data_IF_335085011931
#
_entry.id   IF_335085011931
#
_cell.length_a   1.000
_cell.length_b   1.000
_cell.length_c   1.000
_cell.angle_alpha   90.00
_cell.angle_beta   90.00
_cell.angle_gamma   90.00
#
_symmetry.space_group_name_H-M   'P 1'
#
loop_
_entity.id
_entity.type
_entity.pdbx_description
1 polymer ?
#
# COMPACT_ATOMS: atom_id res chain seq x y z
N UNK A 1 -35.21 -18.47 19.99
CA UNK A 1 -35.68 -18.86 21.15
C UNK A 1 -35.93 -17.80 22.49
N UNK A 2 -36.77 -16.90 22.74
CA UNK A 2 -36.42 -15.78 23.62
C UNK A 2 -36.95 -14.33 22.41
N UNK A 3 -37.92 -13.64 22.22
CA UNK A 3 -38.98 -12.86 23.25
C UNK A 3 -38.89 -11.71 23.21
N UNK A 4 -39.68 -11.41 22.62
CA UNK A 4 -40.17 -9.70 23.15
C UNK A 4 -39.79 -8.53 23.51
N UNK A 5 -39.52 -7.63 22.83
CA UNK A 5 -40.38 -6.05 23.45
C UNK A 5 -40.32 -5.34 22.30
N UNK A 6 -41.76 -4.92 22.04
CA UNK A 6 -42.48 -3.63 21.11
C UNK A 6 -41.84 -2.41 21.22
N UNK A 7 -40.76 -1.86 20.29
CA UNK A 7 -40.59 -0.81 20.12
C UNK A 7 -41.75 -0.10 19.58
N UNK A 8 -42.70 0.36 20.45
CA UNK A 8 -43.94 1.55 19.82
C UNK A 8 -42.77 2.62 18.89
N UNK A 9 -42.69 2.87 18.17
CA UNK A 9 -42.10 4.19 17.04
C UNK A 9 -43.32 5.07 16.89
N UNK A 10 -42.80 6.29 17.58
CA UNK A 10 -43.37 7.73 17.45
C UNK A 10 -43.31 8.06 16.29
N UNK A 11 -44.44 7.60 15.55
CA UNK A 11 -45.08 8.31 14.40
C UNK A 11 -46.43 9.10 14.53
N UNK A 12 -46.01 10.34 14.99
CA UNK A 12 -47.27 11.38 14.68
C UNK A 12 -47.14 12.86 14.46
N UNK A 13 -46.70 12.19 13.23
CA UNK A 13 -46.87 14.23 12.69
C UNK A 13 -47.77 14.53 11.66
N UNK A 14 -48.40 15.19 11.63
CA UNK A 14 -49.36 15.85 10.66
C UNK A 14 -50.79 14.92 10.96
N UNK A 15 -51.83 15.89 11.93
CA UNK A 15 -52.72 16.03 11.95
C UNK A 15 -53.01 17.79 12.23
N UNK A 16 -53.42 18.75 11.46
CA UNK A 16 -53.96 20.04 11.59
C UNK A 16 -55.06 20.04 11.61
N UNK A 17 -55.85 20.15 13.13
CA UNK A 17 -57.00 20.76 12.97
C UNK A 17 -56.79 21.90 14.53
N UNK A 18 -57.45 22.94 13.55
CA UNK A 18 -57.58 23.87 13.87
C UNK A 18 -58.67 23.76 15.58
N UNK A 19 -58.21 23.90 16.47
CA UNK A 19 -59.25 24.18 17.52
C UNK A 19 -59.15 25.11 18.38
N UNK A 20 -59.42 26.24 18.75
CA UNK A 20 -60.43 26.80 19.78
C UNK A 20 -59.22 27.39 21.33
N UNK A 21 -58.93 28.22 20.65
CA UNK A 21 -58.08 29.72 21.55
C UNK A 21 -59.52 30.30 22.32
N UNK A 22 -60.28 29.22 23.04
CA UNK A 22 -61.39 30.22 23.79
C UNK A 22 -61.08 30.84 25.35
N UNK A 23 -60.82 32.17 25.03
CA UNK A 23 -60.50 33.02 26.29
C UNK A 23 -61.86 32.46 26.94
N UNK A 24 -61.16 32.26 28.40
CA UNK A 24 -61.98 31.91 29.44
C UNK A 24 -62.66 33.62 30.02
N UNK A 25 -63.35 33.95 29.52
CA UNK A 25 -64.14 35.20 30.35
C UNK A 25 -64.79 34.30 31.71
N UNK A 26 -64.52 35.26 32.99
CA UNK A 26 -65.02 34.45 34.28
C UNK A 26 -66.50 34.43 33.71
N UNK A 27 -67.04 33.23 34.13
CA UNK A 27 -68.03 32.66 34.35
C UNK A 27 -68.99 33.38 35.73
N UNK A 28 -69.41 34.16 34.83
CA UNK A 28 -71.00 34.77 36.04
C UNK A 28 -72.05 33.59 35.50
N UNK A 29 -71.49 32.40 36.67
CA UNK A 29 -72.90 31.65 37.35
C UNK A 29 -72.95 31.77 38.48
N UNK A 30 -74.77 32.50 38.68
CA UNK A 30 -75.71 32.35 39.21
C UNK A 30 -76.24 33.39 39.70
N UNK A 31 -77.51 33.74 38.97
CA UNK A 31 -79.35 33.52 39.17
C UNK A 31 -79.56 33.64 40.64
N UNK A 32 -79.43 34.72 41.02
CA UNK A 32 -80.60 35.12 42.46
C UNK A 32 -81.27 35.07 41.20
N UNK A 33 -82.53 34.20 41.32
CA UNK A 33 -84.10 34.21 41.44
C UNK A 33 -84.25 35.36 41.98
N UNK A 34 -84.18 36.75 41.91
CA UNK A 34 -85.20 37.92 42.04
C UNK A 34 -86.58 37.54 41.49
N UNK A 35 -87.15 36.37 42.29
CA UNK A 35 -88.52 36.28 42.34
C UNK A 35 -88.65 37.62 43.41
N UNK A 36 -88.76 38.63 42.76
CA UNK A 36 -89.23 40.02 43.08
C UNK A 36 -90.65 40.08 42.12
N UNK A 37 -91.57 39.73 42.93
CA UNK A 37 -92.74 39.79 42.66
C UNK A 37 -93.03 41.27 42.43
N UNK A 38 -93.99 41.63 41.03
CA UNK A 38 -94.20 42.98 40.52
C UNK A 38 -95.66 43.14 41.48
N UNK A 39 -95.01 42.59 43.05
CA UNK A 39 -95.67 43.72 43.80
C UNK A 39 -95.79 45.09 43.65
N UNK A 40 -96.75 45.76 42.66
CA UNK A 40 -96.92 46.99 42.53
C UNK A 40 -97.10 47.26 44.12
N UNK A 41 -96.05 47.57 44.94
CA UNK A 41 -95.85 48.17 46.55
C UNK A 41 -96.69 49.32 45.97
N UNK A 42 -98.22 48.94 46.38
CA UNK A 42 -99.27 50.39 46.46
C UNK A 42 -98.24 50.67 47.74
N UNK A 43 -97.77 52.42 47.48
CA UNK A 43 -97.05 52.91 48.38
C UNK A 43 -98.38 53.75 49.56
N UNK A 44 -98.27 52.87 50.77
CA UNK A 44 -99.66 53.22 51.36
C UNK A 44 -99.48 54.72 51.91
N UNK A 45 -100.07 55.02 51.11
CA UNK A 45 -99.55 57.20 51.67
C UNK A 45 -100.70 57.24 52.48
N UNK A 46 -100.44 57.47 53.75
CA UNK A 46 -101.35 57.64 54.56
C UNK A 46 -102.19 58.67 54.50
N UNK A 47 -101.36 59.83 53.42
CA UNK A 47 -102.16 60.95 53.81
C UNK A 47 -103.28 61.10 52.73
N UNK A 48 -103.06 60.09 51.83
CA UNK A 48 -104.48 60.18 50.43
C UNK A 48 -105.41 59.26 51.02
N UNK A 49 -105.25 58.39 52.18
CA UNK A 49 -106.21 57.73 53.66
C UNK A 49 -106.83 58.49 54.21
N UNK A 50 -106.19 59.77 54.88
CA UNK A 50 -106.62 61.00 55.77
C UNK A 50 -107.74 61.72 54.97
N UNK A 51 -107.22 61.95 53.69
CA UNK A 51 -107.58 62.93 52.65
C UNK A 51 -109.75 62.41 52.48
N UNK A 52 -109.56 61.10 52.22
CA UNK A 52 -110.33 60.38 51.33
C UNK A 52 -111.41 60.62 53.04
N UNK A 53 -111.24 59.95 53.95
CA UNK A 53 -111.65 59.75 55.49
C UNK A 53 -112.89 61.27 55.76
N UNK A 54 -111.68 62.54 55.74
CA UNK A 54 -112.34 63.77 55.73
C UNK A 54 -112.89 64.34 54.71
N UNK A 55 -112.72 63.89 53.48
CA UNK A 55 -113.69 64.31 52.39
C UNK A 55 -115.03 63.79 52.30
N UNK A 56 -115.38 62.27 52.95
CA UNK A 56 -116.19 62.25 53.44
C UNK A 56 -117.52 62.25 54.02
N UNK A 57 -116.68 63.09 55.68
CA UNK A 57 -117.27 63.93 56.75
C UNK A 57 -117.56 65.20 56.23
N UNK A 58 -116.97 65.86 55.71
CA UNK A 58 -117.31 67.01 55.48
C UNK A 58 -117.71 67.25 53.84
N UNK A 59 -118.20 66.36 53.04
CA UNK A 59 -118.89 66.73 52.18
C UNK A 59 -120.61 66.73 51.75
N UNK A 60 -120.97 66.42 52.90
CA UNK A 60 -122.66 66.55 53.65
C UNK A 60 -122.67 67.94 54.02
N UNK A 61 -121.24 68.89 54.71
CA UNK A 61 -121.60 70.43 54.87
C UNK A 61 -121.23 71.26 53.69
N UNK A 62 -120.46 70.52 52.06
CA UNK A 62 -120.38 71.32 51.27
C UNK A 62 -118.82 71.88 50.75
N UNK A 63 -118.10 71.01 52.22
CA UNK A 63 -116.26 71.43 51.86
C UNK A 63 -115.93 70.18 51.16
N UNK A 64 -114.99 70.70 50.19
CA UNK A 64 -114.45 69.76 49.80
C UNK A 64 -112.26 69.99 49.90
N UNK A 65 -111.54 69.28 50.51
CA UNK A 65 -110.55 68.72 50.87
C UNK A 65 -109.31 68.04 50.27
N UNK A 66 -108.57 69.01 49.44
CA UNK A 66 -107.95 69.16 48.29
C UNK A 66 -106.26 68.19 48.49
N UNK A 67 -106.29 68.59 48.80
CA UNK A 67 -104.84 68.12 49.57
C UNK A 67 -104.61 67.82 51.21
N UNK A 68 -104.17 67.09 51.60
CA UNK A 68 -103.51 67.47 52.95
C UNK A 68 -102.31 66.81 53.40
N UNK A 69 -101.37 67.45 53.76
CA UNK A 69 -100.03 67.25 54.30
C UNK A 69 -99.57 67.46 55.51
N UNK A 70 -99.04 66.50 55.85
CA UNK A 70 -98.33 65.97 57.27
C UNK A 70 -97.13 67.07 57.49
N UNK A 71 -96.92 67.92 57.84
CA UNK A 71 -96.15 68.86 58.06
C UNK A 71 -94.85 68.61 58.88
N UNK A 72 -95.15 68.04 60.27
CA UNK A 72 -93.72 67.95 61.41
C UNK A 72 -94.87 66.49 61.70
N UNK A 73 -93.91 65.18 61.74
CA UNK A 73 -93.94 64.18 62.53
C UNK A 73 -93.19 64.37 63.59
N UNK A 74 -92.94 64.48 64.90
CA UNK A 74 -92.53 64.56 66.06
C UNK A 74 -92.60 62.66 65.97
N UNK A 75 -91.24 62.57 65.90
CA UNK A 75 -90.60 61.04 66.57
C UNK A 75 -90.72 61.53 68.23
N UNK A 76 -90.76 60.05 69.49
CA UNK A 76 -90.01 60.39 69.98
C UNK A 76 -88.57 60.48 70.39
N UNK A 77 -87.81 61.07 71.02
CA UNK A 77 -86.10 60.86 70.86
C UNK A 77 -85.46 59.94 70.84
N UNK A 78 -86.17 58.92 71.86
CA UNK A 78 -85.62 57.56 72.02
C UNK A 78 -85.98 57.21 71.02
N UNK A 79 -86.85 56.63 69.93
CA UNK A 79 -86.95 56.03 68.77
C UNK A 79 -86.42 56.28 67.78
N UNK A 80 -86.04 57.76 67.62
CA UNK A 80 -85.02 58.16 66.98
C UNK A 80 -83.72 57.96 67.09
N UNK A 81 -82.99 57.78 68.28
CA UNK A 81 -81.78 57.39 68.69
C UNK A 81 -81.39 55.76 68.10
N UNK A 82 -82.92 54.81 69.00
CA UNK A 82 -82.80 53.77 68.70
C UNK A 82 -82.77 53.05 67.53
N UNK A 83 -83.31 53.65 66.04
CA UNK A 83 -83.36 53.44 64.85
C UNK A 83 -81.88 54.13 64.29
N UNK A 84 -81.22 55.36 64.43
CA UNK A 84 -80.08 55.64 64.12
C UNK A 84 -78.80 54.51 64.81
N UNK A 85 -79.15 54.46 65.83
CA UNK A 85 -77.97 53.15 66.62
C UNK A 85 -77.98 51.98 66.13
N UNK A 86 -79.04 51.29 65.99
CA UNK A 86 -79.31 49.83 65.13
C UNK A 86 -79.10 49.77 63.75
N UNK A 87 -79.26 51.00 62.95
CA UNK A 87 -78.98 51.48 61.44
C UNK A 87 -77.49 51.26 61.50
N UNK A 88 -76.82 51.97 62.51
CA UNK A 88 -75.32 52.39 62.17
C UNK A 88 -74.62 51.03 62.76
N UNK A 89 -75.25 50.27 63.55
CA UNK A 89 -74.85 49.01 64.45
C UNK A 89 -74.99 47.93 62.84
N UNK A 90 -75.82 48.04 62.06
CA UNK A 90 -75.79 47.56 61.08
C UNK A 90 -74.87 47.56 59.97
N UNK A 91 -74.81 48.77 59.87
CA UNK A 91 -73.57 49.02 58.67
C UNK A 91 -72.39 48.87 59.14
N UNK A 92 -71.60 49.12 60.36
CA UNK A 92 -70.60 48.43 60.93
C UNK A 92 -70.64 47.03 60.32
N UNK A 93 -71.54 46.04 61.20
CA UNK A 93 -71.66 44.86 61.02
C UNK A 93 -70.95 44.37 58.88
N UNK A 94 -71.96 44.94 58.80
CA UNK A 94 -71.59 45.16 57.24
C UNK A 94 -70.74 45.71 56.38
N UNK A 95 -69.78 46.12 56.93
CA UNK A 95 -68.35 46.65 56.80
C UNK A 95 -67.63 46.24 57.21
N UNK A 96 -67.18 45.21 58.00
CA UNK A 96 -66.86 44.21 59.05
C UNK A 96 -66.88 42.93 58.46
N UNK A 97 -67.95 42.54 57.74
CA UNK A 97 -67.89 41.61 56.94
C UNK A 97 -67.69 41.66 55.36
N UNK A 98 -68.10 42.95 54.96
CA UNK A 98 -67.25 43.20 53.56
C UNK A 98 -65.25 43.24 53.73
N UNK A 99 -65.10 43.57 54.82
CA UNK A 99 -63.85 43.62 55.11
C UNK A 99 -62.81 42.16 55.28
N UNK A 100 -63.79 41.30 56.05
CA UNK A 100 -63.38 40.29 55.92
C UNK A 100 -63.08 39.28 54.84
N UNK A 101 -64.44 39.68 54.10
CA UNK A 101 -64.25 38.92 52.46
C UNK A 101 -63.33 39.70 51.46
N UNK A 102 -62.82 40.85 51.21
CA UNK A 102 -61.55 41.52 51.37
C UNK A 102 -60.48 40.94 51.39
N UNK A 103 -60.70 40.45 52.71
CA UNK A 103 -59.34 40.45 53.53
C UNK A 103 -58.82 38.55 53.11
N UNK A 104 -60.23 38.04 52.90
CA UNK A 104 -60.08 36.15 52.50
C UNK A 104 -59.49 36.30 51.26
N UNK A 105 -60.50 37.22 49.91
CA UNK A 105 -59.71 37.16 48.98
C UNK A 105 -58.49 37.41 48.84
N UNK A 106 -57.92 38.44 49.02
CA UNK A 106 -56.42 38.81 49.19
C UNK A 106 -55.40 37.52 49.63
N UNK A 107 -56.22 37.18 50.97
CA UNK A 107 -55.15 35.89 51.17
C UNK A 107 -55.29 34.90 49.92
N UNK A 108 -56.80 34.57 49.35
CA UNK A 108 -56.55 33.25 48.05
C UNK A 108 -55.60 33.80 47.19
N UNK A 109 -55.50 34.75 46.72
CA UNK A 109 -54.68 35.53 45.75
C UNK A 109 -53.35 35.43 45.95
N UNK A 110 -52.69 35.42 47.30
CA UNK A 110 -51.92 35.66 47.61
C UNK A 110 -51.47 34.20 47.33
N UNK A 111 -51.93 32.98 47.88
CA UNK A 111 -51.84 31.69 47.78
C UNK A 111 -51.76 31.21 46.57
N UNK A 112 -52.81 31.55 45.54
CA UNK A 112 -52.41 31.01 44.17
C UNK A 112 -51.32 32.05 43.49
N UNK A 113 -50.67 32.74 43.75
CA UNK A 113 -50.06 33.14 43.02
C UNK A 113 -48.39 32.77 43.70
N UNK A 114 -47.99 32.41 45.34
CA UNK A 114 -47.09 31.34 45.68
C UNK A 114 -47.06 30.43 45.03
N UNK A 115 -48.32 29.24 45.06
CA UNK A 115 -48.35 28.32 44.16
C UNK A 115 -47.75 28.44 42.71
N UNK A 116 -48.70 29.16 41.96
CA UNK A 116 -47.81 29.64 41.07
C UNK A 116 -46.16 30.04 40.62
N UNK A 117 -46.23 30.62 41.14
CA UNK A 117 -44.42 31.04 41.99
C UNK A 117 -43.71 29.28 41.85
N UNK A 118 -44.15 28.72 42.25
CA UNK A 118 -43.27 27.73 43.27
C UNK A 118 -43.62 26.48 42.20
N UNK A 119 -44.17 26.12 41.07
CA UNK A 119 -45.09 25.23 40.79
C UNK A 119 -44.02 25.73 39.59
N UNK A 120 -43.86 27.02 38.81
CA UNK A 120 -42.91 27.82 37.77
C UNK A 120 -41.56 27.33 38.37
N UNK A 121 -41.06 27.35 38.94
CA UNK A 121 -39.32 27.10 39.84
C UNK A 121 -39.14 25.88 39.79
N UNK A 122 -40.22 24.78 40.33
CA UNK A 122 -40.14 23.83 40.49
C UNK A 122 -40.15 22.71 38.58
N UNK A 123 -40.89 23.46 37.85
CA UNK A 123 -40.41 23.06 36.66
C UNK A 123 -38.87 23.48 36.08
N UNK A 124 -38.75 24.78 36.08
CA UNK A 124 -37.37 25.14 35.80
C UNK A 124 -36.53 23.96 36.13
N UNK A 125 -36.18 24.14 37.83
CA UNK A 125 -35.52 23.29 38.02
C UNK A 125 -35.13 21.28 37.71
N UNK A 126 -36.21 21.09 37.28
CA UNK A 126 -36.92 19.53 36.56
C UNK A 126 -36.12 19.67 35.45
N UNK A 127 -36.86 20.63 34.11
CA UNK A 127 -35.91 20.78 33.37
C UNK A 127 -34.48 20.80 33.00
N UNK A 128 -34.08 21.86 34.38
CA UNK A 128 -32.40 22.31 34.37
C UNK A 128 -31.54 21.14 34.50
N UNK A 129 -32.64 19.91 35.37
CA UNK A 129 -31.57 18.59 35.79
C UNK A 129 -31.69 17.45 34.90
N UNK A 130 -33.08 17.45 34.27
CA UNK A 130 -33.17 16.81 32.80
C UNK A 130 -32.32 17.07 31.84
N UNK A 131 -32.00 18.60 31.72
CA UNK A 131 -31.15 19.07 30.57
C UNK A 131 -29.64 19.02 30.54
N UNK A 132 -29.37 19.06 32.32
CA UNK A 132 -28.01 18.29 32.64
C UNK A 132 -27.39 16.53 32.59
N UNK A 133 -28.50 15.97 32.86
CA UNK A 133 -28.43 14.70 32.37
C UNK A 133 -28.86 13.93 31.44
N UNK A 134 -29.03 14.53 30.12
CA UNK A 134 -28.90 14.69 28.82
C UNK A 134 -27.58 14.54 28.50
N UNK A 135 -27.35 16.12 28.56
CA UNK A 135 -26.12 16.49 28.56
C UNK A 135 -24.81 15.53 29.29
N UNK A 136 -24.96 15.12 29.85
CA UNK A 136 -23.96 14.01 30.79
C UNK A 136 -24.28 12.95 29.64
N UNK A 137 -25.46 12.05 29.45
CA UNK A 137 -25.52 10.76 28.21
C UNK A 137 -25.16 11.25 27.27
N UNK A 138 -25.55 12.23 26.58
CA UNK A 138 -25.05 12.57 25.34
C UNK A 138 -22.56 12.69 25.21
N UNK A 139 -22.53 12.87 26.46
CA UNK A 139 -21.03 13.01 26.88
C UNK A 139 -20.29 11.52 27.13
N UNK A 140 -21.16 10.92 27.93
CA UNK A 140 -20.32 9.53 27.70
C UNK A 140 -20.66 8.71 26.51
N UNK A 141 -21.81 8.97 25.60
CA UNK A 141 -21.67 8.48 24.19
C UNK A 141 -20.56 8.98 23.48
N UNK A 142 -19.87 9.89 23.00
CA UNK A 142 -18.78 10.36 22.82
C UNK A 142 -17.44 9.66 23.42
N UNK A 143 -17.57 9.65 24.47
CA UNK A 143 -16.57 9.20 25.46
C UNK A 143 -16.24 7.50 25.24
N UNK A 144 -17.23 7.25 24.84
CA UNK A 144 -17.64 5.86 24.51
C UNK A 144 -17.08 5.59 23.15
N UNK A 145 -17.40 6.30 22.02
CA UNK A 145 -17.51 6.08 20.72
C UNK A 145 -15.83 6.61 20.51
N UNK A 146 -14.97 7.50 21.20
CA UNK A 146 -13.90 7.55 21.14
C UNK A 146 -13.06 7.02 21.54
N UNK A 147 -12.77 5.82 22.65
CA UNK A 147 -12.20 5.08 23.15
C UNK A 147 -12.65 4.09 22.33
N UNK A 148 -13.69 3.24 21.67
CA UNK A 148 -13.56 2.50 20.53
C UNK A 148 -13.21 2.97 19.39
N UNK A 149 -12.93 3.98 18.63
CA UNK A 149 -12.23 4.81 17.63
C UNK A 149 -10.78 4.19 17.69
N UNK A 150 -10.30 4.95 19.20
CA UNK A 150 -8.90 4.71 19.25
C UNK A 150 -8.30 3.13 19.42
N UNK A 151 -9.32 2.36 19.98
CA UNK A 151 -8.92 0.95 19.59
C UNK A 151 -9.35 0.23 18.22
N UNK A 152 -10.36 0.40 17.64
CA UNK A 152 -9.78 0.50 15.83
C UNK A 152 -9.02 0.82 15.29
N UNK A 153 -8.65 2.11 15.75
CA UNK A 153 -7.02 2.59 14.97
C UNK A 153 -6.21 1.96 15.44
N UNK A 154 -5.79 1.49 16.96
CA UNK A 154 -4.57 0.53 17.37
C UNK A 154 -4.79 -0.77 16.78
N UNK A 155 -5.67 -1.31 16.43
CA UNK A 155 -5.40 -2.07 15.75
C UNK A 155 -5.17 -2.82 14.54
N UNK A 156 -5.77 -1.23 13.64
CA UNK A 156 -5.76 -0.74 12.09
C UNK A 156 -3.93 -0.72 12.16
N UNK A 157 -3.59 -0.23 12.92
CA UNK A 157 -2.19 -0.03 12.60
C UNK A 157 -1.51 -0.84 12.83
N UNK A 158 -1.55 -1.89 14.03
CA UNK A 158 -1.03 -3.07 14.16
C UNK A 158 -1.15 -4.06 13.17
N UNK A 159 -2.34 -4.49 12.42
CA UNK A 159 -2.32 -5.01 11.40
C UNK A 159 -1.93 -4.73 10.48
N UNK A 160 -1.58 -3.56 10.20
CA UNK A 160 -0.84 -3.07 8.94
C UNK A 160 0.57 -3.26 9.17
N UNK A 161 1.33 -2.84 10.45
CA UNK A 161 2.35 -2.85 10.66
C UNK A 161 2.96 -4.53 10.14
N UNK A 162 1.99 -5.05 10.76
CA UNK A 162 2.11 -6.92 10.93
C UNK A 162 2.37 -7.09 9.26
N UNK A 163 1.61 -6.55 8.61
CA UNK A 163 1.23 -6.94 6.82
C UNK A 163 2.55 -6.27 6.68
N UNK A 164 2.71 -5.10 6.64
CA UNK A 164 4.13 -4.97 6.03
C UNK A 164 5.50 -5.41 6.29
N UNK A 165 5.35 -5.83 7.17
CA UNK A 165 6.53 -6.79 7.74
C UNK A 165 6.65 -8.03 6.97
N UNK A 166 5.34 -9.02 6.78
CA UNK A 166 5.42 -9.86 6.23
C UNK A 166 5.70 -9.69 4.86
N UNK A 167 5.37 -8.69 4.38
CA UNK A 167 5.37 -8.18 3.00
C UNK A 167 7.09 -8.02 2.70
N UNK A 168 7.75 -7.40 3.75
CA UNK A 168 9.20 -6.82 3.82
C UNK A 168 9.90 -9.07 4.05
N UNK A 169 9.17 -9.36 4.52
CA UNK A 169 10.08 -10.49 4.57
C UNK A 169 9.74 -11.66 3.52
N UNK A 170 8.66 -11.32 2.80
CA UNK A 170 8.47 -12.46 1.24
C UNK A 170 9.17 -12.09 0.57
N UNK A 171 8.98 -10.81 0.16
CA UNK A 171 10.52 -9.86 -0.63
C UNK A 171 11.64 -10.02 -0.52
N UNK A 172 12.12 -10.49 0.66
CA UNK A 172 13.82 -10.44 1.26
C UNK A 172 13.81 -12.01 0.59
N UNK A 173 12.59 -13.09 1.06
CA UNK A 173 13.06 -13.74 0.94
C UNK A 173 13.20 -14.45 -0.77
N UNK A 174 11.92 -14.15 -1.52
CA UNK A 174 12.00 -14.25 -3.07
C UNK A 174 13.26 -13.28 -3.63
N UNK A 175 13.76 -12.64 -3.11
CA UNK A 175 15.45 -11.72 -3.39
C UNK A 175 16.41 -12.97 -3.24
N UNK A 176 16.31 -13.45 -1.75
CA UNK A 176 16.89 -14.35 -1.91
C UNK A 176 17.11 -15.14 -2.54
N UNK A 177 15.86 -16.10 -3.19
CA UNK A 177 15.73 -17.06 -3.83
C UNK A 177 16.29 -16.78 -5.33
N UNK A 178 15.88 -15.77 -5.79
CA UNK A 178 16.70 -15.76 -7.24
C UNK A 178 17.64 -15.32 -6.77
N UNK A 179 18.76 -14.71 -6.31
CA UNK A 179 20.05 -14.87 -6.07
C UNK A 179 20.56 -15.91 -6.02
N UNK A 180 20.19 -17.06 -5.64
CA UNK A 180 20.54 -17.91 -5.26
C UNK A 180 20.41 -18.96 -6.35
N UNK A 181 19.30 -18.69 -6.96
CA UNK A 181 19.04 -19.32 -8.68
C UNK A 181 20.02 -18.56 -9.65
N UNK A 182 20.62 -17.52 -9.63
CA UNK A 182 21.15 -17.03 -10.49
C UNK A 182 22.61 -17.34 -10.49
N UNK A 183 23.04 -17.48 -9.27
CA UNK A 183 24.43 -18.20 -8.41
C UNK A 183 24.38 -19.26 -9.33
N UNK A 184 23.61 -19.74 -9.07
CA UNK A 184 23.36 -21.53 -9.33
C UNK A 184 23.90 -21.94 -11.00
N UNK A 185 22.67 -20.99 -11.95
CA UNK A 185 22.89 -20.63 -12.89
C UNK A 185 24.26 -20.23 -13.55
N UNK A 186 24.59 -19.17 -13.12
CA UNK A 186 25.86 -18.92 -13.20
C UNK A 186 26.86 -19.64 -13.41
N UNK A 187 27.37 -20.79 -12.06
CA UNK A 187 28.19 -21.71 -12.01
C UNK A 187 27.93 -22.82 -12.75
N UNK A 188 26.64 -23.36 -13.53
CA UNK A 188 26.33 -24.33 -13.87
C UNK A 188 27.23 -24.24 -15.88
N UNK A 189 26.65 -22.71 -15.92
CA UNK A 189 27.16 -22.03 -17.03
C UNK A 189 28.84 -22.54 -17.46
N UNK A 190 29.33 -20.86 -16.14
CA UNK A 190 30.59 -21.68 -16.08
C UNK A 190 31.27 -22.60 -16.23
N UNK A 191 30.72 -24.12 -15.52
CA UNK A 191 31.14 -25.06 -15.64
C UNK A 191 31.16 -25.66 -16.92
N UNK A 192 30.03 -25.32 -17.41
CA UNK A 192 30.12 -26.21 -19.11
C UNK A 192 30.90 -25.43 -20.12
N UNK A 193 31.37 -23.90 -20.27
CA UNK A 193 32.16 -23.48 -20.51
C UNK A 193 33.80 -23.51 -20.50
N UNK A 194 34.03 -23.94 -19.18
CA UNK A 194 35.44 -24.45 -18.48
C UNK A 194 35.47 -25.88 -19.55
N UNK A 195 34.32 -27.02 -19.29
CA UNK A 195 34.44 -28.04 -19.78
C UNK A 195 34.67 -28.06 -21.23
N UNK A 196 33.82 -27.17 -22.37
CA UNK A 196 34.12 -27.11 -23.79
C UNK A 196 35.43 -26.55 -23.98
N UNK A 197 35.76 -25.37 -23.25
CA UNK A 197 37.39 -25.14 -23.15
C UNK A 197 37.94 -26.23 -22.75
N UNK A 198 38.08 -27.42 -22.74
CA UNK A 198 39.13 -28.13 -22.05
C UNK A 198 38.95 -29.05 -22.69
N UNK A 199 37.65 -29.57 -23.59
CA UNK A 199 37.12 -30.21 -24.86
C UNK A 199 38.36 -29.82 -25.99
N UNK A 200 37.96 -28.75 -26.44
CA UNK A 200 38.54 -27.95 -27.56
C UNK A 200 40.25 -27.80 -27.44
N UNK A 201 40.72 -27.61 -26.46
CA UNK A 201 42.05 -27.53 -26.01
C UNK A 201 42.59 -28.75 -26.27
N UNK A 202 41.92 -30.11 -26.10
CA UNK A 202 42.66 -30.91 -26.00
C UNK A 202 42.73 -31.70 -27.38
N UNK A 203 41.06 -31.30 -28.28
CA UNK A 203 41.64 -31.75 -29.27
C UNK A 203 42.84 -30.95 -30.67
N UNK A 204 42.56 -29.77 -29.88
CA UNK A 204 43.74 -28.61 -30.62
C UNK A 204 45.33 -29.14 -30.18
N UNK A 205 45.36 -29.90 -28.81
CA UNK A 205 46.81 -30.66 -28.74
C UNK A 205 46.35 -31.69 -29.36
N UNK A 206 45.83 -32.46 -29.71
CA UNK A 206 45.58 -33.85 -30.73
C UNK A 206 46.29 -33.71 -31.89
N UNK A 207 45.54 -32.80 -32.73
CA UNK A 207 45.28 -32.58 -33.83
C UNK A 207 46.91 -32.07 -33.72
N UNK A 208 47.66 -30.84 -33.04
CA UNK A 208 49.03 -30.25 -33.13
C UNK A 208 50.57 -31.64 -32.91
N UNK A 209 49.90 -32.50 -32.70
CA UNK A 209 50.78 -33.76 -32.11
C UNK A 209 50.27 -35.06 -33.43
N UNK A 210 49.26 -34.30 -33.95
CA UNK A 210 49.12 -35.93 -35.20
C UNK A 210 50.06 -35.02 -36.84
N UNK A 211 49.76 -33.40 -36.49
CA UNK A 211 50.55 -32.61 -37.55
C UNK A 211 52.19 -32.78 -37.47
N UNK A 212 52.59 -32.48 -36.00
CA UNK A 212 54.04 -32.82 -35.64
C UNK A 212 54.36 -34.07 -36.34
N UNK A 213 54.08 -35.20 -35.98
CA UNK A 213 54.35 -36.54 -36.35
C UNK A 213 54.45 -36.47 -37.90
N UNK A 214 53.19 -35.94 -38.63
CA UNK A 214 53.38 -36.14 -39.93
C UNK A 214 54.24 -35.38 -40.47
N UNK A 215 54.96 -34.49 -40.18
CA UNK A 215 55.78 -33.55 -40.38
C UNK A 215 57.05 -34.13 -40.18
N UNK A 216 57.49 -34.97 -38.91
CA UNK A 216 58.50 -35.49 -38.47
C UNK A 216 58.73 -36.91 -39.69
N UNK A 217 57.59 -37.64 -39.61
CA UNK A 217 57.63 -38.31 -41.67
C UNK A 217 58.07 -38.17 -42.36
N UNK A 218 57.33 -37.14 -42.39
CA UNK A 218 58.03 -36.15 -44.10
C UNK A 218 59.99 -36.17 -43.76
N UNK A 219 60.02 -35.31 -42.82
CA UNK A 219 61.76 -34.86 -42.88
C UNK A 219 62.57 -36.10 -42.72
N UNK A 220 61.97 -36.68 -41.67
CA UNK A 220 62.97 -38.66 -42.02
C UNK A 220 63.08 -39.36 -43.11
N UNK A 221 61.52 -39.26 -43.75
CA UNK A 221 61.54 -39.94 -44.72
C UNK A 221 62.22 -39.04 -46.30
N UNK A 222 62.31 -37.71 -46.22
CA UNK A 222 63.05 -36.48 -47.01
C UNK A 222 64.86 -37.45 -47.04
N UNK A 223 64.95 -36.98 -45.44
CA UNK A 223 66.18 -37.34 -45.24
C UNK A 223 66.61 -38.63 -45.56
N UNK A 224 66.32 -40.10 -45.46
CA UNK A 224 66.52 -41.25 -45.82
C UNK A 224 66.54 -41.19 -47.72
N UNK A 225 65.99 -40.90 -48.06
CA UNK A 225 66.25 -40.16 -49.60
C UNK A 225 67.83 -39.33 -50.02
N UNK A 226 67.54 -38.45 -49.25
CA UNK A 226 69.04 -37.79 -49.53
C UNK A 226 69.96 -38.62 -49.11
N UNK A 227 70.03 -39.29 -47.73
CA UNK A 227 71.14 -40.93 -47.40
C UNK A 227 70.99 -41.71 -48.72
N UNK A 228 70.08 -41.88 -49.31
CA UNK A 228 70.17 -43.26 -50.25
C UNK A 228 70.70 -42.84 -51.48
N UNK A 229 70.36 -41.14 -52.00
CA UNK A 229 70.64 -40.88 -53.31
C UNK A 229 72.60 -40.66 -53.03
N UNK A 230 73.05 -40.44 -52.20
CA UNK A 230 74.45 -39.76 -51.07
C UNK A 230 75.21 -40.74 -51.53
N UNK A 231 74.27 -42.05 -50.82
CA UNK A 231 75.00 -43.60 -50.89
C UNK A 231 75.16 -43.75 -51.95
N UNK A 232 74.16 -43.94 -53.21
CA UNK A 232 74.50 -44.08 -54.83
C UNK A 232 75.38 -43.73 -55.60
N UNK A 233 75.53 -42.16 -55.12
CA UNK A 233 76.54 -41.34 -55.69
C UNK A 233 77.99 -42.07 -55.23
N UNK A 234 78.25 -42.09 -53.94
CA UNK A 234 79.41 -42.61 -53.06
C UNK A 234 79.74 -43.91 -54.00
N UNK A 235 78.58 -44.81 -53.71
CA UNK A 235 78.97 -45.86 -54.45
C UNK A 235 79.43 -46.05 -56.16
N UNK A 236 79.24 -45.35 -57.12
CA UNK A 236 79.69 -45.45 -58.44
C UNK A 236 80.49 -44.44 -58.49
N UNK A 237 81.24 -43.31 -57.12
CA UNK A 237 82.05 -42.97 -57.27
C UNK A 237 83.36 -43.79 -56.66
N UNK A 238 82.81 -44.70 -55.95
CA UNK A 238 84.23 -45.59 -55.57
C UNK A 238 84.52 -46.53 -56.71
N UNK A 239 84.32 -46.68 -57.44
CA UNK A 239 84.75 -47.42 -58.61
C UNK A 239 85.67 -46.58 -59.45
N UNK A 240 85.47 -45.47 -59.80
CA UNK A 240 86.18 -44.37 -60.24
C UNK A 240 87.52 -43.94 -59.46
N UNK A 241 87.17 -43.87 -58.46
CA UNK A 241 88.19 -43.56 -57.04
C UNK A 241 89.30 -44.81 -57.04
N UNK A 242 88.86 -46.07 -56.75
CA UNK A 242 89.58 -47.33 -57.18
C UNK A 242 90.55 -46.83 -58.40
N UNK A 243 89.79 -46.70 -59.40
CA UNK A 243 90.31 -46.92 -61.09
C UNK A 243 91.49 -45.97 -60.74
N UNK A 244 91.21 -44.96 -59.98
CA UNK A 244 92.19 -43.31 -60.62
C UNK A 244 93.12 -43.47 -59.34
N UNK A 245 92.83 -44.45 -58.12
CA UNK A 245 94.42 -44.56 -57.05
C UNK A 245 95.44 -45.39 -57.67
N UNK A 246 94.41 -46.97 -58.19
CA UNK A 246 95.26 -47.57 -59.32
C UNK A 246 96.58 -47.35 -60.12
N UNK A 247 95.82 -45.82 -60.85
CA UNK A 247 96.65 -45.24 -61.84
C UNK A 247 97.47 -44.59 -61.02
N UNK A 248 97.23 -43.64 -59.92
CA UNK A 248 98.38 -42.63 -59.18
C UNK A 248 99.42 -43.62 -58.58
N UNK A 249 98.89 -44.76 -58.09
CA UNK A 249 99.86 -45.95 -57.30
C UNK A 249 100.99 -46.43 -58.56
N UNK A 250 100.63 -46.86 -59.91
CA UNK A 250 101.38 -47.02 -61.13
C UNK A 250 102.13 -45.31 -61.43
N UNK A 251 101.73 -44.44 -61.62
CA UNK A 251 102.62 -43.22 -61.94
C UNK A 251 103.63 -43.24 -60.74
N UNK A 252 103.28 -43.24 -59.30
CA UNK A 252 104.03 -43.08 -58.57
C UNK A 252 105.12 -44.29 -58.63
N UNK A 253 105.00 -45.47 -58.73
CA UNK A 253 106.11 -46.69 -59.22
C UNK A 253 107.08 -46.08 -60.25
N UNK A 254 106.49 -45.56 -61.37
CA UNK A 254 107.06 -44.98 -62.44
C UNK A 254 107.88 -44.39 -62.14
N UNK A 255 107.81 -42.92 -61.17
CA UNK A 255 108.64 -42.02 -60.72
C UNK A 255 109.35 -42.49 -59.83
N UNK A 256 109.38 -43.25 -59.42
CA UNK A 256 109.87 -44.25 -58.34
C UNK A 256 111.25 -44.81 -59.06
N UNK A 257 110.82 -45.63 -59.57
CA UNK A 257 111.20 -46.42 -60.87
C UNK A 257 112.58 -45.33 -61.67
N UNK A 258 111.63 -44.04 -62.29
CA UNK A 258 112.55 -43.17 -62.91
C UNK A 258 113.96 -42.52 -61.67
N UNK A 259 113.16 -42.33 -60.49
CA UNK A 259 114.33 -42.06 -59.00
C UNK A 259 115.41 -42.85 -59.49
N UNK A 260 115.20 -44.00 -59.15
CA UNK A 260 115.90 -45.59 -59.12
C UNK A 260 116.73 -45.50 -60.49
N UNK A 261 116.51 -45.12 -61.48
CA UNK A 261 117.73 -45.12 -62.95
C UNK A 261 118.42 -43.70 -62.96
N UNK A 262 117.94 -43.06 -62.88
CA UNK A 262 118.75 -41.75 -62.15
C UNK A 262 119.65 -41.80 -61.01
N UNK A 263 119.41 -42.88 -60.11
CA UNK A 263 120.64 -42.81 -59.74
C UNK A 263 121.93 -44.33 -60.02
N UNK A 264 122.94 -43.55 -60.21
CA UNK A 264 124.08 -44.39 -60.51
C UNK A 264 124.85 -45.17 -59.88
N UNK A 265 124.14 -45.27 -58.58
CA UNK A 265 125.04 -45.81 -57.57
C UNK A 265 123.95 -47.07 -56.92
N UNK A 266 122.64 -47.14 -57.89
CA UNK A 266 121.98 -48.89 -57.53
C UNK A 266 122.27 -49.67 -57.98
N UNK A 267 122.99 -50.86 -57.79
CA UNK A 267 123.27 -52.23 -57.85
C UNK A 267 122.17 -53.35 -57.60
N UNK A 268 121.28 -53.52 -58.69
CA UNK A 268 120.39 -54.37 -58.49
C UNK A 268 121.20 -55.70 -58.76
N UNK A 269 121.22 -56.39 -57.18
CA UNK A 269 121.38 -57.62 -57.23
C UNK A 269 120.04 -58.38 -57.46
N UNK A 270 120.00 -59.08 -58.23
CA UNK A 270 118.78 -60.38 -59.05
C UNK A 270 118.95 -61.65 -58.29
N UNK A 271 117.97 -62.26 -57.49
CA UNK A 271 118.48 -63.68 -56.81
C UNK A 271 118.01 -64.22 -58.30
N UNK A 272 118.35 -65.47 -59.08
CA UNK A 272 118.23 -65.87 -59.98
C UNK A 272 117.15 -67.22 -59.61
N UNK A 273 115.91 -66.71 -59.95
CA UNK A 273 115.08 -67.23 -60.65
C UNK A 273 113.53 -67.08 -61.29
N UNK A 274 113.40 -65.45 -61.61
CA UNK A 274 112.38 -65.32 -62.30
C UNK A 274 113.06 -63.84 -63.43
N UNK A 275 113.48 -63.48 -64.44
CA UNK A 275 113.91 -63.05 -65.32
C UNK A 275 113.35 -61.86 -65.73
N UNK A 276 112.96 -60.72 -65.20
CA UNK A 276 112.42 -59.80 -65.90
C UNK A 276 113.35 -59.13 -66.66
N UNK A 277 114.83 -59.41 -66.99
CA UNK A 277 115.48 -58.60 -68.07
C UNK A 277 115.08 -59.46 -69.30
N UNK A 278 114.46 -60.65 -69.08
CA UNK A 278 113.96 -61.39 -70.97
C UNK A 278 112.26 -60.66 -70.86
N UNK A 279 111.85 -60.60 -69.76
CA UNK A 279 110.63 -59.84 -70.24
C UNK A 279 110.67 -58.48 -71.12
N UNK A 280 111.30 -57.75 -70.73
CA UNK A 280 111.54 -56.15 -71.11
C UNK A 280 111.82 -56.66 -72.40
N UNK A 281 113.10 -57.08 -72.73
CA UNK A 281 114.07 -57.38 -74.25
C UNK A 281 112.41 -57.74 -75.13
N UNK A 282 111.76 -58.64 -74.57
CA UNK A 282 110.38 -59.26 -75.45
C UNK A 282 110.05 -57.77 -75.87
N UNK A 283 109.48 -57.44 -74.78
CA UNK A 283 108.13 -56.56 -75.20
C UNK A 283 108.83 -54.96 -75.79
N UNK A 284 110.12 -54.87 -75.96
CA UNK A 284 110.41 -53.61 -76.68
C UNK A 284 110.64 -54.48 -78.75
N UNK A 285 110.41 -55.65 -78.97
CA UNK A 285 110.06 -56.50 -80.24
C UNK A 285 108.37 -55.93 -80.87
N UNK A 286 107.87 -56.05 -80.15
CA UNK A 286 106.20 -55.93 -80.36
C UNK A 286 105.46 -54.73 -80.66
N UNK A 287 106.41 -53.46 -80.51
CA UNK A 287 105.81 -52.00 -80.81
C UNK A 287 105.96 -51.99 -82.40
N UNK A 288 105.12 -52.82 -83.07
CA UNK A 288 104.83 -52.29 -84.32
C UNK A 288 103.46 -53.10 -84.87
N UNK A 289 102.25 -52.49 -84.16
CA UNK A 289 100.87 -52.64 -85.23
C UNK A 289 100.18 -51.37 -84.35
N UNK A 290 99.92 -49.92 -84.75
CA UNK A 290 98.70 -49.58 -85.16
C UNK A 290 97.93 -49.34 -84.04
N UNK A 291 98.42 -47.73 -83.90
CA UNK A 291 96.64 -46.94 -83.08
C UNK A 291 95.71 -47.09 -85.13
N UNK A 292 94.75 -47.14 -83.99
CA UNK A 292 93.70 -46.50 -84.50
C UNK A 292 92.79 -45.22 -83.48
N UNK A 293 92.69 -44.38 -83.42
CA UNK A 293 92.13 -42.94 -83.57
C UNK A 293 90.61 -43.37 -83.71
N UNK A 294 89.28 -43.07 -83.15
CA UNK A 294 88.24 -42.10 -83.83
C UNK A 294 86.88 -42.39 -82.62
N UNK A 295 86.37 -41.51 -81.84
CA UNK A 295 85.13 -41.01 -82.29
C UNK A 295 84.29 -41.53 -80.93
N UNK A 296 83.08 -40.96 -80.83
CA UNK A 296 82.43 -39.47 -80.95
C UNK A 296 81.45 -40.09 -79.50
N UNK A 297 80.97 -38.81 -78.92
CA UNK A 297 79.88 -37.93 -78.86
C UNK A 297 78.51 -38.57 -78.54
N UNK A 298 78.25 -38.86 -77.34
CA UNK A 298 76.71 -37.80 -77.21
C UNK A 298 76.10 -38.61 -75.62
N UNK A 299 75.54 -37.56 -74.39
CA UNK A 299 74.73 -37.62 -74.39
C UNK A 299 73.50 -37.59 -74.97
N UNK A 300 71.84 -37.08 -74.43
CA UNK A 300 71.57 -37.44 -73.32
C UNK A 300 69.63 -38.18 -73.13
N UNK A 301 69.55 -38.53 -72.01
CA UNK A 301 67.92 -37.77 -72.22
C UNK A 301 67.22 -39.38 -70.69
N UNK A 302 66.95 -37.93 -69.81
CA UNK A 302 65.83 -39.34 -68.67
C UNK A 302 64.45 -39.36 -69.04
N UNK A 303 63.75 -39.90 -68.25
CA UNK A 303 62.31 -40.14 -67.55
C UNK A 303 62.40 -41.02 -67.04
N UNK A 304 61.94 -40.51 -65.41
CA UNK A 304 60.67 -40.33 -65.03
C UNK A 304 59.73 -41.29 -64.28
N UNK A 305 59.94 -41.59 -63.16
CA UNK A 305 59.23 -42.46 -62.51
C UNK A 305 58.67 -42.09 -61.33
N UNK A 306 57.41 -41.98 -60.69
CA UNK A 306 56.70 -41.92 -58.84
C UNK A 306 57.59 -41.66 -58.13
#
# INVERSE_FOLDING_TARGET
MRERFKTGALNTRTNRTRAIDEFHSPKSEKEVKDEDSGDKKVLYCVTEDIKHCLNEQFNPYGVQITSVAITNVTLPPEFQTQMESRTTHLSEIKEQKMKQLNDMQMLQYKEEIGTTKLKRRMVYMEEEQTGKAKCAEIRKGIDLITAQTELADGEINQKTKVTCNNRDVETALKIAEIEAETVRISAEINAHCDAEIELINSEKAALQMKLDAITDEILVSAEAKVAEIIARAEGEAVEKLEKYRKHELNMKKLDLLEALTKNSHTVVSGSTSNSLLSEVLVANHQKNVMFNSDGLMAKPFGSGSV
#
